data_IF_501227070663
#
_entry.id   IF_501227070663
#
_cell.length_a   1.000
_cell.length_b   1.000
_cell.length_c   1.000
_cell.angle_alpha   90.00
_cell.angle_beta   90.00
_cell.angle_gamma   90.00
#
_symmetry.space_group_name_H-M   'P 1'
#
loop_
_entity.id
_entity.type
_entity.pdbx_description
1 polymer ?
#
# COMPACT_ATOMS: atom_id res chain seq x y z
N UNK A 1 58.63 -1.86 -58.47
CA UNK A 1 58.16 -1.87 -57.37
C UNK A 1 57.68 -1.59 -56.64
N UNK A 2 56.48 -0.09 -57.21
CA UNK A 2 55.61 0.94 -56.70
C UNK A 2 54.46 0.64 -56.64
N UNK A 3 54.00 -1.00 -57.30
CA UNK A 3 52.52 -1.41 -57.94
C UNK A 3 51.82 -2.07 -56.66
N UNK A 4 52.83 -2.83 -55.90
CA UNK A 4 52.32 -4.24 -54.95
C UNK A 4 52.15 -3.41 -53.41
N UNK A 5 53.00 -2.01 -53.65
CA UNK A 5 52.40 -1.45 -52.08
C UNK A 5 50.79 -0.77 -52.26
N UNK A 6 50.39 0.08 -53.42
CA UNK A 6 49.48 0.46 -53.73
C UNK A 6 48.15 -0.60 -53.64
N UNK A 7 48.12 -1.78 -54.31
CA UNK A 7 47.50 -2.93 -53.95
C UNK A 7 47.18 -3.11 -52.40
N UNK A 8 48.13 -3.07 -51.80
CA UNK A 8 48.29 -3.80 -50.47
C UNK A 8 47.61 -2.51 -49.76
N UNK A 9 47.54 -1.04 -50.03
CA UNK A 9 47.02 0.12 -49.30
C UNK A 9 45.31 -0.27 -49.50
N UNK A 10 44.91 -0.34 -50.89
CA UNK A 10 43.43 -0.59 -51.02
C UNK A 10 42.73 -1.77 -50.47
N UNK A 11 43.12 -2.59 -49.94
CA UNK A 11 42.79 -3.86 -49.40
C UNK A 11 42.73 -3.86 -47.73
N UNK A 12 43.52 -3.32 -47.42
CA UNK A 12 43.68 -2.64 -45.35
C UNK A 12 42.60 -1.69 -45.95
N UNK A 13 42.43 -0.86 -46.76
CA UNK A 13 41.21 0.26 -46.53
C UNK A 13 39.50 -0.54 -46.20
N UNK A 14 39.56 -1.51 -47.13
CA UNK A 14 38.39 -2.31 -47.63
C UNK A 14 38.01 -2.87 -46.33
N UNK A 15 38.83 -3.72 -45.63
CA UNK A 15 38.78 -4.52 -44.57
C UNK A 15 38.73 -3.67 -43.32
N UNK A 16 38.71 -2.92 -43.29
CA UNK A 16 38.43 -1.73 -41.98
C UNK A 16 36.98 -0.93 -41.94
N UNK A 17 36.66 -0.69 -43.10
CA UNK A 17 35.24 -0.31 -43.64
C UNK A 17 34.46 -1.31 -43.39
N UNK A 18 34.21 -2.54 -43.67
CA UNK A 18 33.56 -3.57 -43.79
C UNK A 18 33.63 -4.25 -41.69
N UNK A 19 34.51 -4.02 -41.17
CA UNK A 19 34.47 -4.18 -39.68
C UNK A 19 33.71 -2.91 -38.82
N UNK A 20 34.02 -2.06 -38.99
CA UNK A 20 33.19 -0.95 -38.34
C UNK A 20 31.59 -1.31 -38.10
N UNK A 21 30.88 -1.52 -39.76
CA UNK A 21 29.66 -1.92 -39.77
C UNK A 21 29.16 -3.38 -39.33
N UNK A 22 29.90 -4.00 -38.29
CA UNK A 22 29.84 -5.42 -37.72
C UNK A 22 29.43 -4.94 -36.46
N UNK A 23 30.16 -3.92 -36.07
CA UNK A 23 29.54 -3.83 -34.44
C UNK A 23 28.19 -2.70 -33.97
N UNK A 24 27.60 -2.18 -35.17
CA UNK A 24 26.55 -1.51 -35.05
C UNK A 24 24.84 -2.03 -34.91
N UNK A 25 25.38 -3.68 -35.07
CA UNK A 25 24.21 -4.71 -34.82
C UNK A 25 24.45 -5.54 -33.82
N UNK A 26 25.36 -4.96 -32.83
CA UNK A 26 25.29 -5.64 -31.63
C UNK A 26 23.78 -4.98 -30.38
N UNK A 27 22.95 -5.86 -30.22
CA UNK A 27 22.11 -5.81 -29.53
C UNK A 27 22.75 -5.81 -27.83
N UNK A 28 23.26 -6.00 -27.40
CA UNK A 28 23.89 -6.14 -26.28
C UNK A 28 24.40 -4.35 -26.08
N UNK A 29 23.43 -3.89 -26.15
CA UNK A 29 23.42 -2.09 -25.34
C UNK A 29 23.54 -2.86 -23.72
N UNK A 30 24.69 -2.50 -23.07
CA UNK A 30 24.77 -2.54 -21.56
C UNK A 30 23.33 -2.08 -20.78
N UNK A 31 22.53 -2.74 -20.69
CA UNK A 31 20.99 -2.60 -19.64
C UNK A 31 21.75 -1.43 -18.80
N UNK A 32 21.68 -0.35 -19.41
CA UNK A 32 21.61 1.18 -17.74
C UNK A 32 20.20 0.03 -16.60
N UNK A 33 20.99 0.72 -15.51
CA UNK A 33 20.35 0.51 -14.71
C UNK A 33 18.68 0.92 -14.70
N UNK A 34 17.79 -0.43 -14.93
CA UNK A 34 16.01 -0.20 -15.30
C UNK A 34 16.03 1.22 -14.26
N UNK A 35 14.95 2.07 -14.61
CA UNK A 35 14.54 2.57 -13.47
C UNK A 35 14.32 2.43 -11.92
N UNK A 36 14.30 2.98 -11.21
CA UNK A 36 13.89 2.39 -9.54
C UNK A 36 12.92 1.99 -9.33
N UNK A 37 12.31 1.03 -8.53
CA UNK A 37 11.34 0.07 -8.84
C UNK A 37 10.87 -0.04 -6.72
N UNK A 38 9.90 0.17 -6.55
CA UNK A 38 9.58 0.31 -4.97
C UNK A 38 9.66 -1.21 -4.64
N UNK A 39 10.28 -1.53 -3.67
CA UNK A 39 9.93 -2.70 -3.07
C UNK A 39 8.42 -3.18 -2.65
N UNK A 40 8.00 -4.65 -3.35
CA UNK A 40 6.98 -4.69 -2.44
C UNK A 40 6.99 -5.96 -2.02
N UNK A 41 6.85 -6.25 -0.69
CA UNK A 41 6.67 -7.34 -0.35
C UNK A 41 5.40 -8.01 0.02
N UNK A 42 5.39 -9.00 0.15
CA UNK A 42 4.16 -10.20 -0.60
C UNK A 42 3.28 -9.88 0.61
N UNK A 43 1.89 -10.17 0.96
CA UNK A 43 1.13 -9.68 1.13
C UNK A 43 1.10 -11.39 2.27
N UNK A 44 1.24 -11.30 3.59
CA UNK A 44 1.17 -12.03 5.09
C UNK A 44 -0.52 -12.52 4.74
N UNK A 45 -1.36 -12.36 4.18
CA UNK A 45 -2.58 -13.14 4.15
C UNK A 45 -3.28 -12.73 2.59
N UNK A 46 -3.73 -13.88 2.38
CA UNK A 46 -5.26 -14.07 1.36
C UNK A 46 -4.33 -14.70 0.18
N UNK A 47 -5.38 -15.39 -0.71
CA UNK A 47 -5.14 -16.18 -2.01
C UNK A 47 -4.97 -15.41 -2.88
N UNK A 48 -5.82 -14.67 -3.27
CA UNK A 48 -6.10 -13.76 -4.22
C UNK A 48 -5.74 -12.41 -4.09
N UNK A 49 -5.42 -11.73 -4.87
CA UNK A 49 -4.94 -10.08 -5.11
C UNK A 49 -6.09 -9.35 -5.50
N UNK A 50 -6.50 -8.68 -5.09
CA UNK A 50 -8.20 -7.31 -4.76
C UNK A 50 -8.55 -7.51 -6.19
N UNK A 51 -7.52 -7.12 -7.39
CA UNK A 51 -7.24 -7.01 -8.68
C UNK A 51 -6.03 -6.94 -9.23
N UNK A 52 -5.39 -6.72 -10.25
CA UNK A 52 -4.07 -7.41 -11.39
C UNK A 52 -3.70 -6.40 -10.92
N UNK A 53 -2.29 -6.68 -10.68
CA UNK A 53 -0.87 -5.46 -10.49
C UNK A 53 -1.27 -4.34 -11.30
N UNK A 54 -1.18 -4.22 -12.70
CA UNK A 54 -1.37 -2.90 -13.74
C UNK A 54 -2.63 -1.86 -12.83
N UNK A 55 -3.84 -2.63 -12.72
CA UNK A 55 -4.45 -1.82 -12.20
C UNK A 55 -4.56 -1.54 -11.02
N UNK A 56 -4.11 -2.23 -9.96
CA UNK A 56 -3.61 -1.11 -8.88
C UNK A 56 -2.70 -0.27 -8.60
N UNK A 57 -1.60 -0.60 -9.74
CA UNK A 57 -1.04 0.66 -9.51
C UNK A 57 -1.42 1.81 -10.22
N UNK A 58 -2.70 1.91 -11.10
CA UNK A 58 -2.87 2.85 -11.72
C UNK A 58 -4.02 3.87 -10.90
N UNK A 59 -5.07 2.58 -10.26
CA UNK A 59 -6.50 2.98 -9.70
C UNK A 59 -6.57 2.85 -8.12
N UNK A 60 -5.41 2.73 -7.74
CA UNK A 60 -5.89 1.80 -6.30
C UNK A 60 -6.29 3.14 -5.18
N UNK A 61 -5.79 4.73 -5.29
CA UNK A 61 -6.44 5.24 -4.53
C UNK A 61 -7.45 5.91 -5.34
N UNK A 62 -7.93 5.45 -6.64
CA UNK A 62 -9.56 5.46 -6.67
C UNK A 62 -10.49 4.89 -5.60
N UNK A 63 -10.12 3.54 -5.74
CA UNK A 63 -10.94 2.66 -4.93
C UNK A 63 -10.90 3.14 -3.64
N UNK A 64 -9.57 3.32 -3.12
CA UNK A 64 -9.63 4.06 -1.53
C UNK A 64 -10.63 5.39 -1.33
N UNK A 65 -10.52 6.44 -2.55
CA UNK A 65 -11.33 7.34 -2.37
C UNK A 65 -12.79 6.98 -2.37
N UNK A 66 -13.39 6.38 -3.52
CA UNK A 66 -14.41 5.85 -3.61
C UNK A 66 -15.08 4.89 -2.07
N UNK A 67 -14.27 4.05 -1.76
CA UNK A 67 -14.45 3.16 -1.07
C UNK A 67 -14.81 4.63 0.66
N UNK A 68 -13.91 5.16 0.98
CA UNK A 68 -13.91 6.15 1.83
C UNK A 68 -15.14 6.80 2.08
N UNK A 69 -15.53 7.39 0.95
CA UNK A 69 -17.03 8.43 0.61
C UNK A 69 -17.70 7.54 0.96
N UNK A 70 -18.03 6.09 0.18
CA UNK A 70 -19.31 4.99 0.37
C UNK A 70 -19.12 4.64 1.97
N UNK A 71 -17.89 4.77 3.26
CA UNK A 71 -18.10 4.33 4.10
C UNK A 71 -18.37 5.74 5.09
N UNK A 72 -18.05 7.25 4.61
CA UNK A 72 -18.07 8.02 5.69
C UNK A 72 -19.45 8.45 5.35
N UNK A 73 -19.63 9.00 3.95
CA UNK A 73 -20.81 9.68 3.76
C UNK A 73 -22.54 8.89 3.62
N UNK A 74 -21.87 7.72 3.10
CA UNK A 74 -23.36 7.10 2.85
C UNK A 74 -23.65 5.69 3.98
N UNK A 75 -22.23 5.55 4.54
CA UNK A 75 -22.35 4.40 5.60
C UNK A 75 -22.42 3.10 5.07
N UNK A 76 -22.05 3.19 3.91
CA UNK A 76 -21.94 1.48 3.43
C UNK A 76 -20.24 1.39 3.51
N UNK A 77 -20.35 0.31 4.09
CA UNK A 77 -19.11 -0.73 4.43
C UNK A 77 -18.86 -1.75 4.27
N UNK A 78 -18.17 -2.33 2.73
CA UNK A 78 -17.76 -2.94 2.18
C UNK A 78 -16.69 -3.42 2.45
N UNK A 79 -15.78 -4.97 2.06
CA UNK A 79 -14.75 -5.84 2.21
C UNK A 79 -13.80 -5.16 1.04
N UNK A 80 -14.57 -5.42 0.19
CA UNK A 80 -13.32 -4.98 -0.92
C UNK A 80 -13.13 -3.46 -1.34
N UNK A 81 -11.61 -3.09 -1.14
CA UNK A 81 -11.14 -1.72 -1.11
C UNK A 81 -11.03 -0.85 0.00
N UNK A 82 -11.24 -1.87 0.75
CA UNK A 82 -11.75 -0.97 2.51
C UNK A 82 -10.06 -1.27 2.62
N UNK A 83 -9.93 -0.01 3.35
CA UNK A 83 -8.66 0.20 3.99
C UNK A 83 -7.75 -0.71 4.97
N UNK A 84 -8.71 -0.87 5.86
CA UNK A 84 -8.94 -1.88 6.67
C UNK A 84 -8.14 -3.20 6.24
N UNK A 85 -8.87 -3.79 5.37
CA UNK A 85 -8.24 -5.14 4.73
C UNK A 85 -7.20 -5.59 4.22
N UNK A 86 -6.60 -3.78 3.32
CA UNK A 86 -5.18 -3.56 2.88
C UNK A 86 -4.91 -3.47 3.94
N UNK A 87 -4.33 -3.03 5.04
CA UNK A 87 -3.62 -3.34 6.11
C UNK A 87 -3.43 -4.56 6.71
N UNK A 88 -4.43 -5.29 6.56
CA UNK A 88 -4.71 -6.79 7.26
C UNK A 88 -4.33 -7.45 6.70
N UNK A 89 -3.51 -7.64 5.65
CA UNK A 89 -3.07 -8.30 4.19
C UNK A 89 -1.46 -7.56 4.41
N UNK A 90 -1.26 -6.43 3.87
CA UNK A 90 0.00 -5.95 3.51
C UNK A 90 0.77 -5.45 4.28
N UNK A 91 0.45 -5.44 6.06
CA UNK A 91 1.15 -5.04 7.43
C UNK A 91 2.66 -5.94 7.01
N UNK A 92 3.78 -5.63 7.51
CA UNK A 92 4.94 -5.98 7.52
C UNK A 92 4.81 -7.25 8.60
N UNK A 93 5.01 -8.36 8.15
CA UNK A 93 5.53 -9.55 9.36
C UNK A 93 6.60 -8.94 10.12
N UNK A 94 7.37 -8.29 9.41
CA UNK A 94 8.64 -7.63 10.73
C UNK A 94 8.34 -6.16 11.47
N UNK A 95 7.38 -5.45 10.83
CA UNK A 95 7.04 -4.36 12.12
C UNK A 95 5.57 -4.20 12.16
N UNK A 96 4.99 -5.52 11.75
CA UNK A 96 3.54 -5.12 11.62
C UNK A 96 2.60 -3.94 11.36
N UNK A 97 3.23 -3.51 10.68
CA UNK A 97 2.75 -2.27 9.95
C UNK A 97 2.80 -2.01 8.73
N UNK A 98 1.77 -1.38 8.14
CA UNK A 98 1.79 -0.79 6.24
C UNK A 98 2.85 0.28 6.06
N UNK A 99 3.40 1.27 7.43
CA UNK A 99 3.83 2.64 7.22
C UNK A 99 4.81 2.64 8.26
N UNK A 100 5.47 1.95 9.22
CA UNK A 100 6.40 2.31 9.66
C UNK A 100 7.74 2.01 9.67
N UNK A 101 8.43 1.24 8.32
CA UNK A 101 9.43 1.84 7.75
C UNK A 101 9.49 1.98 6.37
N UNK A 102 10.32 2.14 5.92
CA UNK A 102 10.52 2.78 4.29
C UNK A 102 10.30 1.59 3.23
N UNK A 103 10.65 0.06 3.60
CA UNK A 103 10.14 -0.45 3.13
C UNK A 103 8.88 -1.45 3.43
N UNK A 104 8.26 -0.98 4.22
CA UNK A 104 7.01 -1.35 4.40
C UNK A 104 6.28 -1.01 3.40
N UNK A 105 4.80 -1.56 3.10
CA UNK A 105 3.98 -1.87 1.51
C UNK A 105 3.50 -0.55 0.83
N UNK A 106 3.23 0.14 1.74
CA UNK A 106 2.20 1.79 1.44
C UNK A 106 3.46 2.64 1.57
N UNK A 107 4.88 2.76 2.02
CA UNK A 107 5.68 3.88 2.22
C UNK A 107 6.59 3.18 1.13
N UNK A 108 7.12 1.87 0.41
CA UNK A 108 7.79 1.68 -0.23
C UNK A 108 7.18 2.47 -1.76
N UNK A 109 5.93 2.26 -2.33
CA UNK A 109 5.07 2.71 -3.21
C UNK A 109 5.16 4.19 -3.57
N UNK A 110 4.73 4.50 -2.23
CA UNK A 110 4.22 6.74 -1.56
C UNK A 110 6.09 7.18 -2.03
N UNK A 111 6.45 6.15 -1.12
CA UNK A 111 8.29 7.20 -1.36
C UNK A 111 8.84 7.19 -3.26
N UNK A 112 8.39 5.70 -3.41
CA UNK A 112 9.14 5.54 -4.97
C UNK A 112 7.98 6.92 -5.90
N UNK A 113 6.80 7.21 -6.44
CA UNK A 113 5.94 8.25 -6.38
C UNK A 113 5.76 9.06 -6.07
N UNK A 114 6.56 9.80 -4.95
CA UNK A 114 7.18 11.15 -4.17
C UNK A 114 5.60 11.58 -3.70
N UNK A 115 4.94 11.01 -2.67
CA UNK A 115 3.74 11.21 -3.04
C UNK A 115 3.80 10.80 -1.51
N UNK A 116 3.08 12.03 -0.33
CA UNK A 116 2.91 11.55 0.81
C UNK A 116 1.51 11.33 1.62
N UNK A 117 1.44 10.19 2.40
CA UNK A 117 0.25 9.33 3.03
C UNK A 117 0.02 10.57 4.19
N UNK A 118 -1.17 10.60 4.33
CA UNK A 118 -1.99 12.03 5.12
C UNK A 118 -3.05 10.81 5.99
N UNK A 119 -3.83 9.71 5.16
CA UNK A 119 -4.58 8.71 5.96
C UNK A 119 -4.27 8.42 7.26
N UNK A 120 -2.43 8.19 7.67
CA UNK A 120 -2.14 7.58 8.90
C UNK A 120 -1.65 8.55 9.96
N UNK A 121 -2.04 9.94 9.66
CA UNK A 121 -2.21 11.20 10.44
C UNK A 121 -2.82 10.57 11.44
N UNK A 122 -3.83 10.22 11.21
CA UNK A 122 -4.88 9.95 12.22
C UNK A 122 -5.61 7.75 12.51
N UNK A 123 -5.03 7.46 10.90
CA UNK A 123 -5.83 6.29 11.31
C UNK A 123 -4.51 4.94 11.54
N UNK A 124 -4.56 3.98 12.53
CA UNK A 124 -3.93 3.26 12.48
C UNK A 124 -3.12 2.55 10.92
N UNK A 125 -2.04 1.89 11.10
CA UNK A 125 -1.12 1.58 10.34
C UNK A 125 -1.29 0.47 10.60
N UNK A 126 -1.69 -0.53 11.81
CA UNK A 126 -1.04 -1.56 12.09
C UNK A 126 -2.55 -2.50 11.73
N UNK A 127 -3.16 -3.74 11.45
CA UNK A 127 -4.00 -4.22 11.87
C UNK A 127 -5.09 -4.77 12.95
N UNK A 128 -5.87 -3.84 12.66
CA UNK A 128 -6.69 -4.18 14.33
C UNK A 128 -7.50 -5.19 13.97
N UNK A 129 -7.39 -6.23 14.79
CA UNK A 129 -8.18 -7.86 14.73
C UNK A 129 -9.49 -7.08 14.76
N UNK A 130 -10.28 -8.53 14.62
CA UNK A 130 -11.68 -7.99 15.00
C UNK A 130 -11.94 -7.71 16.35
N UNK A 131 -12.83 -6.51 16.42
CA UNK A 131 -12.63 -5.92 17.99
C UNK A 131 -13.10 -6.87 19.09
N UNK A 132 -12.66 -7.76 19.48
CA UNK A 132 -13.26 -8.18 20.58
C UNK A 132 -13.71 -7.15 21.25
N UNK A 133 -15.49 -7.10 21.45
CA UNK A 133 -15.91 -6.72 22.22
C UNK A 133 -15.41 -6.67 23.60
N UNK A 134 -14.51 -6.10 24.07
CA UNK A 134 -14.77 -6.18 25.62
C UNK A 134 -15.82 -6.23 26.44
N UNK A 135 -16.23 -7.30 27.18
CA UNK A 135 -17.18 -7.64 27.91
C UNK A 135 -17.81 -6.08 28.37
N UNK A 136 -18.96 -5.79 27.57
CA UNK A 136 -19.35 -4.07 28.55
C UNK A 136 -20.24 -4.98 29.45
N UNK A 137 -19.21 -5.13 30.86
CA UNK A 137 -19.78 -5.18 32.75
C UNK A 137 -19.28 -4.23 33.11
N UNK A 138 -19.99 -4.38 34.43
CA UNK A 138 -19.78 -2.77 35.08
C UNK A 138 -18.57 -2.63 35.40
N UNK A 139 -17.30 -3.51 35.41
CA UNK A 139 -16.15 -3.75 36.04
C UNK A 139 -15.10 -2.77 34.90
N UNK A 140 -15.45 -3.04 33.73
CA UNK A 140 -14.66 -2.51 32.76
C UNK A 140 -15.47 -1.23 32.12
N UNK A 141 -16.63 -0.76 32.36
CA UNK A 141 -17.26 0.36 31.95
C UNK A 141 -16.34 1.63 32.45
N UNK A 142 -16.00 2.91 30.92
CA UNK A 142 -15.35 3.99 31.47
C UNK A 142 -16.26 4.75 32.59
N UNK A 143 -14.99 5.31 33.30
CA UNK A 143 -15.29 6.30 34.04
C UNK A 143 -16.46 7.05 34.35
N UNK A 144 -16.79 7.66 33.59
CA UNK A 144 -18.13 8.19 33.46
C UNK A 144 -19.32 7.19 33.98
N UNK A 145 -19.71 6.10 33.35
CA UNK A 145 -20.59 4.73 33.62
C UNK A 145 -20.70 4.84 34.52
N UNK A 146 -19.01 4.33 35.04
CA UNK A 146 -18.91 3.83 36.36
C UNK A 146 -19.54 4.46 37.85
N UNK A 147 -19.27 6.03 37.60
CA UNK A 147 -19.99 7.32 38.59
C UNK A 147 -21.27 6.78 38.53
N UNK A 148 -21.61 6.83 37.22
CA UNK A 148 -23.55 7.02 37.07
C UNK A 148 -24.14 5.81 37.59
N UNK A 149 -23.69 4.15 37.54
CA UNK A 149 -23.64 2.98 38.44
C UNK A 149 -23.47 2.91 39.83
N UNK A 150 -22.63 3.91 40.36
CA UNK A 150 -22.46 4.09 41.90
C UNK A 150 -23.25 5.06 42.55
N UNK A 151 -23.87 6.15 41.32
CA UNK A 151 -24.68 6.98 42.02
C UNK A 151 -26.00 6.02 41.75
N UNK A 152 -26.13 4.86 42.85
CA UNK A 152 -27.70 4.33 43.07
C UNK A 152 -28.28 5.01 44.22
N UNK A 153 -28.97 6.17 43.97
CA UNK A 153 -30.56 6.71 43.86
C UNK A 153 -31.06 5.54 43.02
N UNK A 154 -31.93 4.48 42.99
CA UNK A 154 -32.79 3.51 42.56
C UNK A 154 -34.13 4.58 42.57
N UNK A 155 -33.81 4.65 41.04
CA UNK A 155 -35.40 5.11 40.33
C UNK A 155 -36.57 4.51 40.83
N UNK A 156 -37.39 3.85 41.58
CA UNK A 156 -38.58 3.24 41.53
C UNK A 156 -39.50 3.41 40.60
N UNK A 157 -39.79 1.73 40.17
CA UNK A 157 -41.28 2.42 39.28
C UNK A 157 -42.57 2.97 39.65
N UNK A 158 -42.40 3.80 40.56
CA UNK A 158 -43.24 4.42 40.90
C UNK A 158 -42.86 5.81 40.52
N UNK A 159 -41.39 5.94 40.82
CA UNK A 159 -41.08 7.53 40.40
C UNK A 159 -41.16 7.47 38.48
N UNK A 160 -40.77 6.60 38.11
CA UNK A 160 -40.64 6.43 36.55
C UNK A 160 -42.28 6.76 36.25
N UNK A 161 -43.26 6.15 37.10
CA UNK A 161 -44.58 6.27 36.24
C UNK A 161 -45.14 7.86 36.51
N UNK A 162 -44.53 8.96 37.37
CA UNK A 162 -44.90 10.15 38.01
C UNK A 162 -44.65 11.43 36.44
N UNK A 163 -43.26 10.52 35.58
CA UNK A 163 -43.02 11.64 34.58
C UNK A 163 -44.16 11.31 33.35
N UNK A 164 -44.80 11.31 33.31
CA UNK A 164 -45.92 10.69 31.91
C UNK A 164 -47.78 11.56 32.61
N UNK A 165 -47.51 12.39 32.88
CA UNK A 165 -48.83 13.18 33.16
C UNK A 165 -48.38 14.36 33.13
#
# INVERSE_FOLDING_TARGET
MAGKMKRLLALGAVVLTTAALAWAGSDDQPKAGGAPKPVITKAVKGEQCVEPTDTMRRDHMKFLDHHRDKAVIEGVRTKKYSLKECINCHASETTGSVAASKDDFCVSCHSYAAVKIDCFDCHSTKPQGSAAMHPLNAETAHYKHKLAAQAASKVSAEEMAGVAQ
#
